data_IF_555611533210
#
_entry.id   IF_555611533210
#
_cell.length_a   1.000
_cell.length_b   1.000
_cell.length_c   1.000
_cell.angle_alpha   90.00
_cell.angle_beta   90.00
_cell.angle_gamma   90.00
#
_symmetry.space_group_name_H-M   'P 1'
#
loop_
_entity.id
_entity.type
_entity.pdbx_description
1 polymer ?
#
# COMPACT_ATOMS: atom_id res chain seq x y z
N UNK A 1 -78.27 26.86 25.89
CA UNK A 1 -76.97 27.04 26.44
C UNK A 1 -76.21 26.57 25.58
N UNK A 2 -75.32 26.41 24.47
CA UNK A 2 -74.38 25.33 23.81
C UNK A 2 -72.89 25.08 24.18
N UNK A 3 -72.78 24.28 25.20
CA UNK A 3 -70.80 24.06 25.53
C UNK A 3 -70.19 23.64 23.89
N UNK A 4 -68.87 24.43 23.17
CA UNK A 4 -68.64 24.14 22.57
C UNK A 4 -67.00 23.46 22.55
N UNK A 5 -67.01 22.14 22.61
CA UNK A 5 -65.50 20.99 23.16
C UNK A 5 -64.57 21.49 21.99
N UNK A 6 -63.56 22.29 22.14
CA UNK A 6 -63.12 22.18 20.91
C UNK A 6 -61.75 21.47 21.12
N UNK A 7 -61.49 20.29 20.55
CA UNK A 7 -60.95 19.27 20.06
C UNK A 7 -59.40 19.56 20.04
N UNK A 8 -58.30 19.67 20.12
CA UNK A 8 -57.12 20.56 20.01
C UNK A 8 -56.04 18.95 19.67
N UNK A 9 -56.38 18.41 18.17
CA UNK A 9 -55.85 17.57 17.53
C UNK A 9 -54.30 18.13 17.78
N UNK A 10 -53.12 17.29 18.64
CA UNK A 10 -51.74 17.12 18.31
C UNK A 10 -51.20 16.39 17.49
N UNK A 11 -50.87 17.02 16.07
CA UNK A 11 -50.56 16.35 15.33
C UNK A 11 -48.62 16.12 15.49
N UNK A 12 -48.29 14.99 16.16
CA UNK A 12 -46.77 14.66 16.52
C UNK A 12 -46.05 14.51 14.91
N UNK A 13 -45.23 14.83 14.42
CA UNK A 13 -44.49 14.90 13.62
C UNK A 13 -43.15 14.00 13.75
N UNK A 14 -43.40 13.13 13.09
CA UNK A 14 -42.04 12.06 13.64
C UNK A 14 -41.19 12.37 12.71
N UNK A 15 -39.80 13.30 12.65
CA UNK A 15 -39.04 13.13 12.19
C UNK A 15 -37.83 12.20 12.21
N UNK A 16 -38.18 11.48 10.69
CA UNK A 16 -36.77 10.18 10.66
C UNK A 16 -35.51 10.95 10.81
N UNK A 17 -34.84 11.16 11.09
CA UNK A 17 -33.59 11.82 10.98
C UNK A 17 -33.09 10.37 10.44
N UNK A 18 -32.57 10.38 9.45
CA UNK A 18 -31.87 9.80 8.61
C UNK A 18 -30.29 10.07 8.64
N UNK A 19 -29.90 9.21 10.19
CA UNK A 19 -27.94 9.21 9.74
C UNK A 19 -27.35 8.98 8.74
N UNK A 20 -26.84 9.50 7.89
CA UNK A 20 -26.58 8.70 6.85
C UNK A 20 -24.62 8.48 7.45
N UNK A 21 -24.74 7.00 7.77
CA UNK A 21 -23.23 6.72 7.99
C UNK A 21 -22.15 7.12 7.16
N UNK A 22 -20.96 8.60 7.77
CA UNK A 22 -20.28 8.88 6.59
C UNK A 22 -19.32 8.09 6.48
N UNK A 23 -19.17 7.11 5.52
CA UNK A 23 -18.03 6.50 5.58
C UNK A 23 -16.44 7.29 5.36
N UNK A 24 -15.30 7.18 6.05
CA UNK A 24 -14.05 7.66 6.49
C UNK A 24 -13.70 7.53 5.27
N UNK A 25 -13.67 9.02 5.28
CA UNK A 25 -12.87 9.18 3.95
C UNK A 25 -11.62 9.27 3.81
N UNK A 26 -11.06 7.87 3.06
CA UNK A 26 -9.53 7.57 2.53
C UNK A 26 -9.02 8.27 1.71
N UNK A 27 -8.15 9.12 1.92
CA UNK A 27 -7.27 10.05 0.83
C UNK A 27 -6.77 8.97 -0.19
N UNK A 28 -7.45 8.43 -1.02
CA UNK A 28 -7.17 7.57 -2.36
C UNK A 28 -6.08 8.40 -3.66
N UNK A 29 -5.90 9.49 -3.48
CA UNK A 29 -5.61 10.60 -4.29
C UNK A 29 -4.22 9.94 -5.18
N UNK A 30 -3.51 9.80 -4.04
CA UNK A 30 -1.58 9.08 -4.29
C UNK A 30 -2.57 7.21 -5.24
N UNK A 31 -3.55 6.52 -5.02
CA UNK A 31 -3.58 5.85 -5.36
C UNK A 31 -4.21 5.57 -6.79
N UNK A 32 -5.21 6.52 -7.07
CA UNK A 32 -5.83 7.27 -8.14
C UNK A 32 -4.60 7.93 -9.41
N UNK A 33 -3.34 8.70 -8.41
CA UNK A 33 -2.41 9.25 -9.40
C UNK A 33 -1.80 8.14 -10.24
N UNK A 34 -1.30 7.05 -9.01
CA UNK A 34 -0.70 5.78 -9.44
C UNK A 34 -1.24 4.94 -10.61
N UNK A 35 -2.51 5.26 -11.40
CA UNK A 35 -3.18 4.49 -12.29
C UNK A 35 -4.05 3.50 -11.52
N UNK A 36 -4.41 3.36 -10.25
CA UNK A 36 -5.18 2.40 -9.89
C UNK A 36 -4.62 1.36 -9.66
N UNK A 37 -4.93 0.03 -9.17
CA UNK A 37 -4.45 -1.39 -9.20
C UNK A 37 -3.96 -1.47 -11.09
N UNK A 38 -3.96 -1.33 -11.92
CA UNK A 38 -3.93 -1.83 -13.01
C UNK A 38 -1.85 -0.94 -13.63
N UNK A 39 -2.06 0.06 -12.95
CA UNK A 39 -1.11 1.31 -12.97
C UNK A 39 -0.08 0.85 -12.10
N UNK A 40 -0.42 0.05 -10.16
CA UNK A 40 0.42 -0.36 -9.78
C UNK A 40 1.22 -1.63 -10.33
N UNK A 41 -0.06 -2.48 -10.93
CA UNK A 41 0.73 -3.46 -11.75
C UNK A 41 2.01 -3.25 -12.57
N UNK A 42 1.62 -1.98 -13.42
CA UNK A 42 2.81 -1.77 -14.30
C UNK A 42 3.87 -1.39 -13.54
N UNK A 43 3.89 -0.96 -12.92
CA UNK A 43 5.15 0.00 -12.22
C UNK A 43 5.99 -0.89 -11.73
N UNK A 44 5.47 -1.91 -10.78
CA UNK A 44 5.73 -3.09 -10.22
C UNK A 44 6.67 -4.09 -11.03
N UNK A 45 5.64 -4.36 -12.09
CA UNK A 45 6.37 -5.67 -13.70
C UNK A 45 7.56 -4.89 -14.06
N UNK A 46 7.45 -3.59 -14.12
CA UNK A 46 8.79 -2.83 -14.31
C UNK A 46 9.96 -2.78 -13.44
N UNK A 47 9.17 -2.55 -12.16
CA UNK A 47 10.47 -2.26 -10.93
C UNK A 47 11.19 -3.84 -10.59
N UNK A 48 10.37 -4.51 -10.28
CA UNK A 48 10.90 -5.71 -10.08
C UNK A 48 12.23 -6.70 -10.39
N UNK A 49 12.34 -6.44 -12.22
CA UNK A 49 12.95 -6.57 -12.77
C UNK A 49 14.60 -5.74 -12.73
N UNK A 50 14.32 -5.04 -12.76
CA UNK A 50 15.10 -3.59 -12.15
C UNK A 50 16.41 -3.76 -11.12
N UNK A 51 15.03 -4.32 -10.06
CA UNK A 51 15.85 -4.82 -8.64
C UNK A 51 17.03 -5.92 -9.09
N UNK A 52 16.72 -6.71 -9.96
CA UNK A 52 17.69 -8.03 -10.40
C UNK A 52 18.92 -7.58 -11.05
N UNK A 53 18.71 -6.21 -12.02
CA UNK A 53 19.59 -5.83 -12.80
C UNK A 53 20.70 -4.70 -12.26
N UNK A 54 20.07 -4.04 -10.99
CA UNK A 54 20.67 -3.05 -10.34
C UNK A 54 22.06 -3.94 -10.01
N UNK A 55 23.48 -3.69 -9.91
CA UNK A 55 24.65 -4.23 -9.32
C UNK A 55 25.04 -4.06 -7.85
N UNK A 56 23.99 -3.14 -7.29
CA UNK A 56 23.92 -2.29 -5.67
C UNK A 56 23.36 -3.31 -4.94
N UNK A 57 22.51 -3.92 -5.34
CA UNK A 57 21.10 -4.35 -4.60
C UNK A 57 20.75 -6.18 -5.42
N UNK A 58 21.30 -6.22 -6.22
CA UNK A 58 20.79 -7.25 -6.52
C UNK A 58 20.92 -8.77 -5.99
N UNK A 59 21.92 -9.09 -5.56
CA UNK A 59 22.29 -10.04 -4.66
C UNK A 59 21.30 -9.72 -3.42
N UNK A 60 21.20 -9.22 -2.88
CA UNK A 60 19.89 -9.19 -2.10
C UNK A 60 18.57 -10.03 -2.17
N UNK A 61 18.17 -10.08 -3.88
CA UNK A 61 17.10 -11.10 -4.21
C UNK A 61 17.29 -11.67 -5.09
N UNK A 62 18.86 -12.75 -4.90
CA UNK A 62 18.83 -13.87 -5.16
C UNK A 62 18.14 -15.41 -4.58
N UNK A 63 17.92 -15.04 -3.71
CA UNK A 63 17.30 -16.32 -3.13
C UNK A 63 15.71 -15.78 -3.19
N UNK A 64 15.09 -15.31 -3.68
CA UNK A 64 13.38 -14.61 -3.46
C UNK A 64 12.99 -15.39 -4.35
N UNK A 65 11.65 -15.57 -3.94
CA UNK A 65 10.62 -15.45 -5.01
C UNK A 65 9.90 -14.46 -5.64
N UNK A 66 10.61 -14.01 -6.65
CA UNK A 66 9.82 -12.97 -7.20
C UNK A 66 8.77 -13.06 -7.73
N UNK A 67 8.28 -13.57 -7.90
CA UNK A 67 6.76 -14.06 -8.36
C UNK A 67 6.06 -13.43 -6.82
N UNK A 68 6.08 -13.94 -5.47
CA UNK A 68 5.72 -13.49 -4.42
C UNK A 68 6.20 -12.34 -4.22
N UNK A 69 7.10 -11.46 -4.39
CA UNK A 69 7.93 -10.20 -4.53
C UNK A 69 6.80 -9.31 -5.04
N UNK A 70 6.73 -10.00 -6.30
CA UNK A 70 5.74 -8.77 -7.10
C UNK A 70 4.62 -8.79 -6.62
N UNK A 71 3.60 -9.92 -6.39
CA UNK A 71 2.52 -9.67 -6.05
C UNK A 71 2.34 -8.68 -4.37
N UNK A 72 3.49 -8.98 -3.29
CA UNK A 72 3.61 -8.22 -2.26
C UNK A 72 3.94 -6.62 -2.24
N UNK A 73 4.54 -6.96 -2.94
CA UNK A 73 4.82 -4.82 -4.06
C UNK A 73 3.50 -4.51 -4.37
N UNK A 74 2.49 -4.99 -5.04
CA UNK A 74 1.80 -4.64 -5.60
C UNK A 74 0.60 -4.03 -4.03
N UNK A 75 0.27 -4.96 -3.54
CA UNK A 75 -0.49 -4.73 -2.23
C UNK A 75 -0.04 -3.64 -1.20
N UNK A 76 1.27 -4.06 -1.20
CA UNK A 76 2.07 -2.86 0.04
C UNK A 76 1.93 -1.51 -1.04
N UNK A 77 1.91 -0.83 -2.03
CA UNK A 77 1.83 0.22 -2.70
C UNK A 77 0.49 0.46 -3.01
N UNK A 78 -0.14 -0.47 -3.40
CA UNK A 78 -1.78 -0.02 -3.26
C UNK A 78 -2.64 0.36 -1.83
N UNK A 79 -2.15 -0.64 -0.62
CA UNK A 79 -2.42 0.13 0.42
C UNK A 79 -2.03 1.22 0.99
N UNK A 80 -0.43 1.61 0.78
CA UNK A 80 0.29 2.80 1.11
C UNK A 80 -0.22 3.92 0.27
N UNK A 81 -0.55 3.92 -0.77
CA UNK A 81 -1.53 4.80 -1.82
C UNK A 81 -2.94 5.31 -1.14
N UNK A 82 -3.54 4.61 -0.38
CA UNK A 82 -4.94 4.76 0.30
C UNK A 82 -5.66 3.98 -0.56
N UNK A 83 -5.26 2.74 -1.32
CA UNK A 83 -6.50 1.93 -2.38
C UNK A 83 -6.86 0.85 -1.45
N UNK A 84 -7.52 -0.10 -2.16
CA UNK A 84 -8.78 -0.72 -1.29
C UNK A 84 -8.05 -2.42 -0.87
N UNK A 85 -6.75 -2.39 -1.24
CA UNK A 85 -6.16 -3.86 -0.91
C UNK A 85 -5.79 -3.81 0.49
N UNK A 86 -5.03 -4.40 0.91
CA UNK A 86 -4.68 -5.11 2.10
C UNK A 86 -3.49 -5.74 2.27
N UNK A 87 -1.96 -5.35 2.71
CA UNK A 87 -0.97 -5.33 3.05
C UNK A 87 -0.71 -6.20 3.77
N UNK A 88 -0.50 -7.72 3.84
CA UNK A 88 -0.59 -8.48 5.17
C UNK A 88 1.04 -8.51 5.64
N UNK A 89 1.90 -7.51 5.32
CA UNK A 89 3.46 -7.98 5.56
C UNK A 89 4.19 -9.18 5.64
N UNK A 90 3.35 -10.06 5.63
CA UNK A 90 3.89 -11.32 5.45
C UNK A 90 4.78 -11.93 4.39
N UNK A 91 5.69 -12.14 4.28
CA UNK A 91 6.15 -12.89 3.00
C UNK A 91 6.70 -14.70 3.62
N UNK A 92 6.49 -15.64 2.68
CA UNK A 92 7.25 -16.94 3.18
C UNK A 92 8.32 -17.80 2.38
N UNK A 93 8.85 -17.85 2.58
CA UNK A 93 10.16 -18.87 2.47
C UNK A 93 9.91 -20.37 1.68
N UNK A 94 10.53 -20.37 -0.17
CA UNK A 94 10.56 -21.07 -0.87
C UNK A 94 11.67 -22.21 0.38
N UNK A 95 11.04 -22.86 1.06
CA UNK A 95 11.51 -24.61 1.68
C UNK A 95 11.23 -25.45 0.39
N UNK A 96 12.48 -26.80 0.87
CA UNK A 96 12.72 -27.81 -0.46
C UNK A 96 11.51 -28.91 0.21
N UNK A 97 10.92 -28.54 0.92
CA UNK A 97 9.90 -29.92 2.06
C UNK A 97 8.68 -28.94 1.88
N UNK A 98 8.24 -27.55 1.17
CA UNK A 98 7.00 -26.95 1.07
C UNK A 98 5.95 -26.38 2.53
N UNK A 99 6.76 -26.66 3.31
CA UNK A 99 6.99 -25.90 4.55
C UNK A 99 7.78 -24.56 5.11
N UNK A 100 6.99 -23.95 3.93
CA UNK A 100 7.97 -22.40 4.43
C UNK A 100 7.92 -21.39 5.58
N UNK A 101 8.81 -21.22 5.98
CA UNK A 101 8.61 -20.27 7.04
C UNK A 101 7.95 -18.82 6.67
N UNK A 102 7.11 -18.85 7.81
CA UNK A 102 6.44 -17.11 6.84
C UNK A 102 7.29 -16.35 7.98
N UNK A 103 7.51 -14.76 7.76
CA UNK A 103 8.16 -13.69 8.15
C UNK A 103 7.69 -12.65 8.07
N UNK A 104 7.19 -11.84 8.49
CA UNK A 104 7.81 -10.37 8.41
C UNK A 104 8.23 -9.69 7.89
N UNK A 105 7.61 -8.05 7.51
CA UNK A 105 9.13 -6.88 7.52
C UNK A 105 10.32 -7.03 7.63
N UNK A 106 10.30 -6.98 9.02
CA UNK A 106 11.99 -6.46 10.24
C UNK A 106 12.58 -8.54 9.82
N UNK A 107 12.03 -9.97 9.70
CA UNK A 107 12.75 -10.55 10.00
C UNK A 107 13.17 -11.30 8.55
N UNK A 108 12.49 -10.46 7.64
CA UNK A 108 12.55 -11.15 6.38
C UNK A 108 14.12 -9.71 5.89
N UNK A 109 14.31 -8.85 6.20
CA UNK A 109 15.48 -8.26 5.95
C UNK A 109 16.64 -8.49 7.54
N UNK A 110 16.50 -8.84 8.18
CA UNK A 110 17.30 -9.27 8.96
C UNK A 110 18.80 -9.82 8.55
N UNK A 111 18.76 -10.40 7.96
CA UNK A 111 20.48 -11.58 7.28
C UNK A 111 20.86 -10.95 5.99
N UNK A 112 19.86 -9.80 5.76
CA UNK A 112 20.62 -9.38 4.16
C UNK A 112 21.30 -7.92 4.52
N UNK A 113 21.45 -8.08 5.50
CA UNK A 113 22.94 -7.08 5.78
C UNK A 113 22.71 -5.35 4.57
N UNK A 114 21.37 -4.98 4.94
CA UNK A 114 20.83 -4.12 4.23
C UNK A 114 21.48 -2.62 4.51
N UNK A 115 22.11 -1.68 3.92
CA UNK A 115 22.72 -0.87 3.81
C UNK A 115 21.92 0.16 3.85
N UNK A 116 22.05 1.88 4.49
CA UNK A 116 21.31 3.28 3.52
C UNK A 116 21.93 3.36 2.15
N UNK A 117 23.25 2.77 1.43
CA UNK A 117 23.13 3.28 0.23
C UNK A 117 22.14 1.93 -0.78
N UNK A 118 22.08 0.50 -0.05
CA UNK A 118 21.36 -0.18 -0.78
C UNK A 118 19.63 0.25 -0.97
N UNK A 119 19.14 0.44 0.43
CA UNK A 119 17.55 1.40 0.41
C UNK A 119 17.56 2.27 -0.75
N UNK A 120 18.35 3.14 -0.47
CA UNK A 120 19.03 4.31 -1.84
C UNK A 120 18.16 3.80 -3.12
N UNK A 121 18.91 2.84 -3.27
CA UNK A 121 19.50 2.39 -4.49
C UNK A 121 18.33 1.77 -4.76
N UNK A 122 17.24 1.33 -4.30
CA UNK A 122 15.99 0.16 -4.39
C UNK A 122 14.95 1.82 -4.39
N UNK A 123 15.25 2.86 -3.71
CA UNK A 123 14.47 3.92 -4.21
C UNK A 123 14.18 4.70 -5.47
N UNK A 124 15.62 4.86 -5.56
CA UNK A 124 16.03 4.92 -6.77
C UNK A 124 15.19 4.37 -8.25
N UNK A 125 15.38 3.13 -8.38
CA UNK A 125 14.72 2.24 -9.08
C UNK A 125 13.23 1.98 -9.24
N UNK A 126 12.33 2.77 -8.05
CA UNK A 126 10.98 2.64 -7.87
C UNK A 126 10.60 3.71 -8.23
N UNK A 127 11.69 4.79 -8.05
CA UNK A 127 11.35 6.16 -9.00
C UNK A 127 11.66 6.38 -10.50
N UNK A 128 12.19 5.63 -11.29
CA UNK A 128 12.33 5.33 -12.32
C UNK A 128 11.21 4.69 -13.05
N UNK A 129 10.93 3.51 -12.24
CA UNK A 129 9.68 2.51 -12.80
C UNK A 129 8.28 3.50 -12.69
N UNK A 130 8.14 4.31 -11.75
CA UNK A 130 7.35 5.46 -11.85
C UNK A 130 7.15 6.47 -13.02
N UNK A 131 7.97 7.06 -12.99
CA UNK A 131 8.94 7.59 -14.37
C UNK A 131 8.45 7.14 -15.64
N UNK A 132 9.12 6.35 -15.90
CA UNK A 132 8.56 5.14 -16.80
C UNK A 132 7.00 5.10 -17.65
N UNK A 133 6.28 4.88 -16.50
CA UNK A 133 4.71 4.88 -16.79
C UNK A 133 4.31 5.97 -16.25
N UNK A 134 4.87 7.54 -16.65
CA UNK A 134 4.57 8.61 -16.47
C UNK A 134 3.78 9.24 -15.38
N UNK A 135 3.82 8.66 -14.13
CA UNK A 135 3.75 9.07 -12.89
C UNK A 135 4.17 10.46 -12.34
N UNK A 136 3.25 11.66 -12.03
CA UNK A 136 3.59 12.73 -11.56
C UNK A 136 4.39 13.33 -10.63
N UNK A 137 5.72 13.35 -10.40
CA UNK A 137 6.26 13.47 -9.18
C UNK A 137 5.64 13.87 -7.74
N UNK A 138 4.71 14.44 -8.32
CA UNK A 138 4.23 14.98 -7.07
C UNK A 138 3.37 13.26 -6.27
N UNK A 139 2.79 12.64 -7.07
CA UNK A 139 2.17 11.85 -7.01
C UNK A 139 3.47 10.28 -6.40
N UNK A 140 4.67 10.22 -7.47
CA UNK A 140 5.59 9.46 -6.56
C UNK A 140 6.20 10.01 -5.16
N UNK A 141 6.48 10.67 -4.73
CA UNK A 141 7.16 11.40 -3.55
C UNK A 141 6.05 11.15 -2.64
N UNK A 142 4.76 11.39 -2.99
CA UNK A 142 3.85 10.53 -1.98
C UNK A 142 3.49 9.30 -1.21
N UNK A 143 4.13 8.46 -2.26
CA UNK A 143 4.07 7.29 -1.97
C UNK A 143 5.52 6.88 -1.20
N UNK A 144 6.86 7.32 -2.31
CA UNK A 144 7.78 7.22 -1.39
C UNK A 144 8.23 7.95 0.20
N UNK A 145 7.00 8.93 0.46
CA UNK A 145 7.15 9.74 1.66
C UNK A 145 6.77 8.68 2.61
N UNK A 146 5.62 7.72 2.09
CA UNK A 146 5.20 6.57 3.01
C UNK A 146 5.86 5.67 2.97
N UNK A 147 6.63 5.00 2.05
CA UNK A 147 7.75 3.97 2.02
C UNK A 147 8.62 4.08 3.09
N UNK A 148 9.39 5.46 3.28
CA UNK A 148 10.62 5.97 3.45
C UNK A 148 10.37 5.86 5.13
N UNK A 149 9.77 5.67 6.22
CA UNK A 149 10.28 5.60 7.54
C UNK A 149 10.57 3.65 7.66
N UNK A 150 10.32 2.89 6.90
CA UNK A 150 10.52 1.74 6.70
C UNK A 150 11.79 1.33 6.56
N UNK A 151 12.63 2.17 6.66
CA UNK A 151 14.34 2.26 6.16
C UNK A 151 14.95 2.03 7.32
N UNK A 152 14.36 2.24 8.60
CA UNK A 152 14.77 1.74 10.33
C UNK A 152 14.40 0.36 10.26
N UNK A 153 13.34 -0.34 9.78
CA UNK A 153 13.28 -1.70 10.17
C UNK A 153 13.63 -2.81 9.07
N UNK A 154 14.63 -1.89 8.12
CA UNK A 154 14.96 -2.47 7.13
C UNK A 154 16.59 -2.44 7.04
N UNK A 155 17.17 -1.43 7.27
CA UNK A 155 18.66 -0.94 6.99
C UNK A 155 19.23 -1.14 8.11
N UNK A 156 19.89 -2.36 8.41
CA UNK A 156 20.55 -3.45 9.60
C UNK A 156 22.21 -3.50 9.49
N UNK A 157 22.92 -2.54 8.83
CA UNK A 157 24.20 -1.99 8.70
C UNK A 157 24.43 -0.52 8.49
#
# INVERSE_FOLDING_TARGET
MKKFNKLLGCALLCVSSLTMAQTPYTDDSTYQGLGGKEGIKKIVDTFVPMLLADPRIKESFADFDMEQLNVRLQEQFCEFAGGPCKYSGKYRDKTMDGVGTVRDMTTVHQDLKITNAMFNALTEDLQIAMEQHNVPSSVSNKLIAKLAPMQRAIVTK
#
